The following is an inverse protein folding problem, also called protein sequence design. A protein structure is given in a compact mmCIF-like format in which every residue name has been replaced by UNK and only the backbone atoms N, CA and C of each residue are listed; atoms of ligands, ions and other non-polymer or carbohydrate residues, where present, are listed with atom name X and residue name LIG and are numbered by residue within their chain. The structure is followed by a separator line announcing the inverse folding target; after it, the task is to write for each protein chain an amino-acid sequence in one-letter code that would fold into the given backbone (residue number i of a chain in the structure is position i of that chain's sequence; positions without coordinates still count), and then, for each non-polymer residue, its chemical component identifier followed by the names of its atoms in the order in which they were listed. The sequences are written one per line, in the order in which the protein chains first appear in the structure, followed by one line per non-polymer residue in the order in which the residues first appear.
data_IF_294235058735
#
_entry.id   IF_294235058735
#
_cell.length_a   1.000
_cell.length_b   1.000
_cell.length_c   1.000
_cell.angle_alpha   90.00
_cell.angle_beta   90.00
_cell.angle_gamma   90.00
#
_symmetry.space_group_name_H-M   'P 1'
#
loop_
_entity.id
_entity.type
_entity.pdbx_description
1 polymer ?
#
# COMPACT_ATOMS: atom_id res chain seq x y z
N UNK A 1 14.26 -71.78 5.75
CA UNK A 1 14.87 -70.97 6.80
C UNK A 1 15.93 -69.93 6.45
N UNK A 2 15.33 -68.46 6.51
CA UNK A 2 15.77 -67.50 5.99
C UNK A 2 16.41 -67.01 4.96
N UNK A 3 16.54 -65.61 4.39
CA UNK A 3 16.17 -64.75 4.76
C UNK A 3 16.49 -63.81 3.35
N UNK A 4 15.53 -62.76 3.19
CA UNK A 4 15.68 -61.66 2.18
C UNK A 4 16.54 -61.39 0.83
N UNK A 5 16.04 -60.55 -0.16
CA UNK A 5 16.65 -59.82 -0.71
C UNK A 5 16.80 -58.50 -0.47
N UNK A 6 17.95 -57.91 -0.82
CA UNK A 6 17.71 -56.40 -0.44
C UNK A 6 17.26 -55.52 -1.70
N UNK A 7 16.07 -55.05 -1.73
CA UNK A 7 15.48 -54.70 -2.69
C UNK A 7 16.64 -52.71 -2.79
N UNK A 8 16.70 -52.39 -3.58
CA UNK A 8 17.29 -51.04 -4.26
C UNK A 8 16.08 -50.19 -3.94
N UNK A 9 16.37 -49.35 -2.72
CA UNK A 9 15.58 -48.01 -2.11
C UNK A 9 15.41 -47.16 -3.17
N UNK A 10 14.79 -46.99 -4.56
CA UNK A 10 13.95 -45.90 -4.99
C UNK A 10 13.76 -44.76 -3.96
N UNK A 11 15.13 -43.78 -4.14
CA UNK A 11 14.72 -42.31 -3.24
C UNK A 11 13.55 -41.37 -4.10
N UNK A 12 12.68 -41.76 -3.48
CA UNK A 12 11.54 -40.63 -4.42
C UNK A 12 11.53 -39.24 -4.49
N UNK A 13 11.72 -38.25 -5.66
CA UNK A 13 12.04 -36.59 -5.42
C UNK A 13 11.86 -36.30 -4.36
N UNK A 14 11.94 -35.11 -3.77
CA UNK A 14 11.17 -33.94 -2.84
C UNK A 14 10.10 -33.36 -3.60
N UNK A 15 8.63 -33.57 -2.24
CA UNK A 15 7.64 -32.62 -2.72
C UNK A 15 8.16 -31.24 -3.89
N UNK A 16 7.75 -30.70 -4.51
CA UNK A 16 7.33 -29.38 -4.79
C UNK A 16 7.13 -28.47 -3.70
N UNK A 17 7.92 -27.78 -3.23
CA UNK A 17 7.60 -26.91 -2.67
C UNK A 17 6.41 -25.60 -2.52
N UNK A 18 5.57 -25.54 -1.17
CA UNK A 18 4.25 -24.70 -2.05
C UNK A 18 4.45 -23.91 -2.40
N UNK A 19 4.80 -23.62 -3.49
CA UNK A 19 4.44 -22.18 -4.39
C UNK A 19 3.78 -20.92 -3.80
N UNK A 20 4.43 -19.71 -3.02
CA UNK A 20 4.32 -19.10 -2.24
C UNK A 20 3.45 -18.09 -3.52
N UNK A 21 2.09 -17.64 -2.78
CA UNK A 21 1.61 -16.84 -3.81
C UNK A 21 2.18 -15.76 -3.91
N UNK A 22 3.65 -15.04 -3.38
CA UNK A 22 3.48 -13.76 -3.45
C UNK A 22 2.76 -13.37 -4.40
N UNK A 23 2.17 -12.50 -3.96
CA UNK A 23 1.16 -11.32 -4.21
C UNK A 23 1.65 -10.57 -5.38
N UNK A 24 0.46 -11.06 -6.39
CA UNK A 24 0.60 -9.77 -7.62
C UNK A 24 0.12 -8.69 -6.79
N UNK A 25 0.80 -7.91 -6.59
CA UNK A 25 0.63 -6.70 -5.99
C UNK A 25 -0.22 -5.74 -7.04
N UNK A 26 -1.47 -5.88 -7.19
CA UNK A 26 -2.75 -5.64 -7.79
C UNK A 26 -3.03 -4.37 -6.75
N UNK A 27 -1.92 -3.38 -6.64
CA UNK A 27 -2.29 -2.20 -6.12
C UNK A 27 -2.63 -1.25 -7.35
N UNK A 28 -3.56 -0.69 -7.23
CA UNK A 28 -4.58 0.63 -7.62
C UNK A 28 -6.05 1.07 -7.16
N UNK A 29 -6.29 0.01 -6.51
CA UNK A 29 -7.48 -0.27 -5.75
C UNK A 29 -7.63 0.16 -4.49
N UNK A 30 -6.61 -0.15 -3.64
CA UNK A 30 -6.56 -0.07 -2.28
C UNK A 30 -6.38 1.19 -2.28
N UNK A 31 -5.33 1.88 -3.02
CA UNK A 31 -4.39 2.84 -2.72
C UNK A 31 -5.13 4.64 -2.38
N UNK A 32 -6.30 4.56 -3.08
CA UNK A 32 -7.13 5.81 -2.90
C UNK A 32 -7.83 5.96 -1.34
N UNK A 33 -8.02 4.41 -1.02
CA UNK A 33 -8.95 4.25 0.40
C UNK A 33 -7.04 4.77 1.92
N UNK A 34 -6.32 4.05 1.61
CA UNK A 34 -5.32 4.19 1.99
C UNK A 34 -4.62 5.48 2.10
N UNK A 35 -5.01 6.50 1.20
CA UNK A 35 -4.34 8.09 0.86
C UNK A 35 -5.27 9.20 1.70
N UNK A 36 -6.25 8.66 1.62
CA UNK A 36 -7.43 9.27 2.15
C UNK A 36 -7.51 9.26 3.54
N UNK A 37 -7.33 7.90 3.78
CA UNK A 37 -6.80 8.06 5.56
C UNK A 37 -5.87 8.34 6.37
N UNK A 38 -4.67 8.68 5.33
CA UNK A 38 -3.40 9.39 5.62
C UNK A 38 -3.62 10.41 5.43
N UNK A 39 -4.23 11.19 4.67
CA UNK A 39 -4.39 12.51 4.54
C UNK A 39 -5.49 13.04 6.03
N UNK A 40 -6.51 12.33 6.45
CA UNK A 40 -7.34 12.27 7.39
C UNK A 40 -6.47 12.16 9.25
N UNK A 41 -5.18 11.22 8.91
CA UNK A 41 -4.74 11.16 9.92
C UNK A 41 -3.69 12.68 10.22
N UNK A 42 -3.20 12.98 8.75
CA UNK A 42 -2.55 14.38 8.81
C UNK A 42 -3.57 15.64 9.47
N UNK A 43 -4.38 15.87 8.98
CA UNK A 43 -5.60 16.56 9.33
C UNK A 43 -5.66 16.67 10.48
N UNK A 44 -6.11 15.41 11.67
CA UNK A 44 -6.15 15.12 13.05
C UNK A 44 -4.93 15.70 13.32
N UNK A 45 -3.77 15.39 13.23
CA UNK A 45 -2.33 15.88 13.75
C UNK A 45 -1.94 17.56 13.38
N UNK A 46 -2.29 18.42 12.79
CA UNK A 46 -2.41 19.54 12.31
C UNK A 46 -3.70 20.13 13.15
N UNK A 47 -5.14 19.47 13.72
CA UNK A 47 -6.16 19.97 14.33
C UNK A 47 -5.75 20.04 15.58
N UNK A 48 -4.96 19.06 16.18
CA UNK A 48 -4.09 19.31 17.48
C UNK A 48 -2.83 20.20 17.38
N UNK A 49 -2.64 21.14 16.52
CA UNK A 49 -1.43 21.84 16.81
C UNK A 49 -2.42 23.67 16.87
N UNK A 50 -1.91 24.14 17.47
CA UNK A 50 -2.34 25.80 17.83
C UNK A 50 -2.97 26.34 16.61
N UNK A 51 -3.35 27.00 16.63
CA UNK A 51 -4.53 27.34 15.51
C UNK A 51 -3.72 28.26 14.31
N UNK A 52 -2.68 29.14 15.20
CA UNK A 52 -2.27 30.18 14.63
C UNK A 52 -0.86 29.99 14.21
N UNK A 53 -0.23 28.90 14.31
CA UNK A 53 1.11 28.67 13.41
C UNK A 53 0.82 29.08 11.99
N UNK A 54 1.57 29.23 11.20
CA UNK A 54 1.92 29.96 9.69
C UNK A 54 1.39 28.43 9.19
N UNK A 55 2.49 27.72 9.53
CA UNK A 55 2.83 26.19 9.28
C UNK A 55 0.76 25.04 9.29
N UNK A 56 0.72 25.39 10.66
CA UNK A 56 -1.02 24.75 10.75
C UNK A 56 -1.89 25.25 9.46
N UNK A 57 -2.02 26.59 9.33
CA UNK A 57 -2.92 27.26 8.48
C UNK A 57 -2.80 26.91 7.04
N UNK A 58 -1.32 26.88 7.02
CA UNK A 58 -0.94 26.58 5.35
C UNK A 58 -0.99 24.87 5.00
N UNK A 59 -0.96 24.03 5.71
CA UNK A 59 -1.07 22.62 5.83
C UNK A 59 -2.71 22.32 5.71
N UNK A 60 -3.55 23.10 6.90
CA UNK A 60 -4.35 23.09 6.59
C UNK A 60 -5.42 22.66 4.93
N UNK A 61 -4.34 23.75 4.29
CA UNK A 61 -4.78 24.33 3.07
C UNK A 61 -4.79 23.40 2.09
N UNK A 62 -3.35 22.81 2.15
CA UNK A 62 -2.93 21.81 1.21
C UNK A 62 -3.57 20.54 1.80
N UNK A 63 -4.15 19.94 2.52
CA UNK A 63 -4.61 18.92 2.81
C UNK A 63 -6.15 18.69 2.99
N UNK A 64 -6.82 20.08 2.62
CA UNK A 64 -7.84 20.16 2.19
C UNK A 64 -8.27 19.73 0.95
N UNK A 65 -7.19 20.48 0.11
CA UNK A 65 -7.12 20.54 -1.33
C UNK A 65 -6.75 19.12 -2.19
N UNK A 66 -5.90 17.96 -0.88
CA UNK A 66 -5.49 17.02 -1.43
C UNK A 66 -6.68 16.16 -1.34
N UNK A 67 -7.84 16.20 -0.05
CA UNK A 67 -9.22 15.41 -0.16
C UNK A 67 -10.13 15.68 -1.26
N UNK A 68 -9.92 16.98 -1.45
CA UNK A 68 -10.85 17.18 -3.06
C UNK A 68 -10.48 16.30 -4.19
N UNK A 69 -9.60 16.53 -3.98
CA UNK A 69 -8.82 15.77 -5.26
C UNK A 69 -9.31 14.47 -5.27
N UNK A 70 -8.58 13.94 -4.44
CA UNK A 70 -9.29 12.42 -3.73
C UNK A 70 -10.80 11.93 -4.20
N UNK A 71 -11.49 12.79 -3.59
CA UNK A 71 -12.97 12.44 -4.04
C UNK A 71 -12.77 13.11 -5.60
N UNK A 72 -12.65 13.40 -6.47
CA UNK A 72 -13.03 13.83 -7.78
C UNK A 72 -12.53 11.95 -8.76
N UNK A 73 -13.90 11.68 -9.46
CA UNK A 73 -13.46 10.80 -10.25
C UNK A 73 -12.93 11.26 -11.46
N UNK A 74 -11.25 10.78 -11.37
CA UNK A 74 -10.05 11.37 -11.97
C UNK A 74 -10.14 10.10 -13.44
N UNK A 75 -9.25 10.88 -14.50
CA UNK A 75 -9.04 10.27 -15.32
C UNK A 75 -7.63 9.34 -15.18
N UNK A 76 -7.29 8.57 -15.92
CA UNK A 76 -6.20 7.59 -15.26
C UNK A 76 -5.07 8.32 -15.32
N UNK A 77 -4.41 9.60 -16.31
CA UNK A 77 -3.53 10.23 -16.36
C UNK A 77 -3.31 11.29 -14.93
N UNK A 78 -4.57 11.70 -14.38
CA UNK A 78 -4.89 12.58 -13.57
C UNK A 78 -4.92 11.55 -12.55
N UNK A 79 -4.83 10.36 -12.21
CA UNK A 79 -4.04 9.91 -11.51
C UNK A 79 -2.90 9.30 -11.31
N UNK A 80 -2.39 9.46 -12.02
CA UNK A 80 -0.58 9.23 -12.46
C UNK A 80 -0.29 10.56 -11.90
N UNK A 81 -0.80 11.76 -12.11
CA UNK A 81 -0.24 13.25 -11.66
C UNK A 81 -0.04 13.39 -10.23
N UNK A 82 -1.84 12.79 -9.60
CA UNK A 82 -1.86 13.12 -8.39
C UNK A 82 -0.85 12.13 -7.37
N UNK A 83 -0.51 11.05 -8.06
CA UNK A 83 -0.03 10.09 -7.23
C UNK A 83 1.64 10.74 -6.90
N UNK A 84 2.28 11.27 -8.41
CA UNK A 84 3.12 11.96 -8.31
C UNK A 84 3.31 13.60 -7.33
N UNK A 85 2.16 13.81 -6.96
CA UNK A 85 2.32 14.84 -5.77
C UNK A 85 1.91 14.48 -4.49
N UNK A 86 1.46 13.05 -4.08
CA UNK A 86 1.96 12.58 -2.60
C UNK A 86 2.70 11.88 -3.08
N UNK A 87 4.19 11.77 -3.65
CA UNK A 87 5.13 11.47 -3.60
C UNK A 87 6.11 12.41 -3.47
N UNK A 88 5.73 13.63 -3.70
CA UNK A 88 6.55 15.21 -3.52
C UNK A 88 5.79 15.62 -2.51
N UNK A 89 4.76 15.28 -1.33
CA UNK A 89 4.19 15.40 -0.10
C UNK A 89 4.55 14.62 0.89
N UNK A 90 5.22 13.47 0.62
CA UNK A 90 5.61 12.45 1.70
C UNK A 90 4.72 12.21 2.58
N UNK A 91 3.83 11.97 2.44
CA UNK A 91 2.23 11.46 3.17
C UNK A 91 1.99 10.72 2.51
#
# INVERSE_FOLDING_TARGET
MGEVAPRPSTAAPPPPSPRTPLLLRKQNGAQNGDREAAVDAEIARVNKLPAHSSYATHRMKVLNKLRHLLSIKRTTSQDEELELLFASLSI
#
